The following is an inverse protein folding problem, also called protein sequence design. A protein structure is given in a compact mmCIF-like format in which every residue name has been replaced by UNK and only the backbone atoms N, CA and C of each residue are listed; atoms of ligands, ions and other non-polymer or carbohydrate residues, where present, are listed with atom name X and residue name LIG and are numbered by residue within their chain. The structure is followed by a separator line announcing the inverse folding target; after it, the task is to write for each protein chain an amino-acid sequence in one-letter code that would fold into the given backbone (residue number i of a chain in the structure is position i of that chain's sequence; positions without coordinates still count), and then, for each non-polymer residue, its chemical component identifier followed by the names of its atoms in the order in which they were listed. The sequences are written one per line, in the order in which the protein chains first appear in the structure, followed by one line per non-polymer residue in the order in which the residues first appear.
data_IF_654353649298
#
_entry.id   IF_654353649298
#
_cell.length_a   1.000
_cell.length_b   1.000
_cell.length_c   1.000
_cell.angle_alpha   90.00
_cell.angle_beta   90.00
_cell.angle_gamma   90.00
#
_symmetry.space_group_name_H-M   'P 1'
#
loop_
_entity.id
_entity.type
_entity.pdbx_description
1 polymer ?
#
# COMPACT_ATOMS: atom_id res chain seq x y z
N UNK A 1 54.45 -33.77 9.91
CA UNK A 1 54.46 -32.44 10.43
C UNK A 1 53.68 -31.86 9.96
N UNK A 2 52.28 -31.95 9.26
CA UNK A 2 51.94 -30.79 8.77
C UNK A 2 51.57 -29.12 8.93
N UNK A 3 52.34 -28.53 7.69
CA UNK A 3 52.44 -27.15 7.27
C UNK A 3 50.59 -26.70 7.50
N UNK A 4 50.35 -25.73 8.33
CA UNK A 4 49.04 -25.03 8.30
C UNK A 4 48.87 -24.20 7.44
N UNK A 5 48.77 -24.40 6.32
CA UNK A 5 48.10 -23.27 5.07
C UNK A 5 47.22 -22.05 6.26
N UNK A 6 48.22 -20.89 6.62
CA UNK A 6 46.96 -19.94 7.10
C UNK A 6 45.82 -19.47 6.08
N UNK A 7 44.58 -19.14 5.67
CA UNK A 7 44.08 -19.11 4.67
C UNK A 7 44.10 -17.52 4.85
N UNK A 8 44.77 -16.52 4.08
CA UNK A 8 45.16 -15.14 3.70
C UNK A 8 43.46 -14.87 4.00
N UNK A 9 43.02 -14.11 4.66
CA UNK A 9 41.67 -13.52 4.77
C UNK A 9 41.52 -12.79 2.87
N UNK A 10 40.45 -13.19 2.52
CA UNK A 10 40.34 -12.79 0.76
C UNK A 10 39.98 -11.20 1.33
N UNK A 11 40.78 -9.87 1.45
CA UNK A 11 40.98 -8.81 1.44
C UNK A 11 40.50 -8.55 -0.38
N UNK A 12 39.39 -8.13 -0.20
CA UNK A 12 38.92 -7.83 -2.09
C UNK A 12 40.05 -6.45 -2.22
N UNK A 13 40.43 -6.71 -3.41
CA UNK A 13 41.35 -5.62 -4.11
C UNK A 13 40.65 -4.27 -4.12
N UNK A 14 41.84 -3.36 -3.92
CA UNK A 14 41.49 -1.83 -3.58
C UNK A 14 40.41 -0.85 -4.49
N UNK A 15 40.96 -1.50 -5.82
CA UNK A 15 39.34 -1.15 -7.00
C UNK A 15 38.46 -1.71 -6.73
N UNK A 16 37.95 -2.81 -6.29
CA UNK A 16 36.93 -3.69 -6.18
C UNK A 16 36.00 -3.05 -4.39
N UNK A 17 37.08 -2.93 -3.53
CA UNK A 17 36.34 -2.10 -2.82
C UNK A 17 35.99 -0.89 -2.87
N UNK A 18 36.61 -0.19 -3.54
CA UNK A 18 36.46 1.39 -4.40
C UNK A 18 35.05 1.10 -4.96
N UNK A 19 34.83 0.49 -5.88
CA UNK A 19 34.04 0.68 -6.87
C UNK A 19 32.69 0.39 -5.85
N UNK A 20 32.35 -1.06 -4.91
CA UNK A 20 31.79 -1.11 -3.95
C UNK A 20 31.36 0.11 -3.47
N UNK A 21 32.27 0.57 -3.01
CA UNK A 21 31.89 2.38 -2.38
C UNK A 21 31.14 3.25 -2.89
N UNK A 22 31.41 3.37 -4.03
CA UNK A 22 31.09 4.08 -5.00
C UNK A 22 29.66 4.20 -5.49
N UNK A 23 29.18 2.86 -5.57
CA UNK A 23 28.10 1.99 -5.84
C UNK A 23 27.42 1.13 -4.92
N UNK A 24 27.57 1.62 -3.74
CA UNK A 24 26.84 0.92 -2.58
C UNK A 24 26.26 2.33 -1.69
N UNK A 25 26.97 3.01 -2.14
CA UNK A 25 26.40 4.96 -1.95
C UNK A 25 25.12 5.03 -2.80
N UNK A 26 23.80 4.89 -1.85
CA UNK A 26 22.97 5.15 -2.69
C UNK A 26 22.64 6.42 -3.27
N UNK A 27 22.87 6.37 -4.62
CA UNK A 27 23.26 7.93 -5.41
C UNK A 27 21.46 8.51 -5.12
N UNK A 28 20.52 7.78 -5.03
CA UNK A 28 19.51 8.27 -4.36
C UNK A 28 19.09 7.31 -3.33
N UNK A 29 19.29 7.38 -2.23
CA UNK A 29 18.10 6.96 -0.61
C UNK A 29 16.33 7.77 -0.80
N UNK A 30 15.79 6.95 -1.44
CA UNK A 30 14.17 7.68 -1.06
C UNK A 30 14.56 7.24 -0.04
N UNK A 31 14.53 8.34 0.92
CA UNK A 31 14.41 8.27 2.51
C UNK A 31 13.10 7.28 2.91
N UNK A 32 13.04 6.25 2.86
CA UNK A 32 11.90 5.13 2.92
C UNK A 32 10.64 5.08 4.08
N UNK A 33 11.61 5.78 5.27
CA UNK A 33 10.71 6.90 6.55
C UNK A 33 10.12 7.86 5.77
N UNK A 34 10.28 8.52 4.75
CA UNK A 34 9.53 9.53 3.67
C UNK A 34 8.79 9.53 2.74
N UNK A 35 9.27 8.56 2.15
CA UNK A 35 8.25 8.01 0.73
C UNK A 35 6.81 7.95 0.99
N UNK A 36 6.59 9.01 0.72
CA UNK A 36 4.89 9.35 0.99
C UNK A 36 4.01 8.22 1.35
N UNK A 37 3.51 7.52 2.13
CA UNK A 37 2.78 6.31 2.05
C UNK A 37 1.86 6.03 0.88
N UNK A 38 2.32 5.26 0.29
CA UNK A 38 1.22 5.05 -0.80
C UNK A 38 -0.06 4.79 -0.98
N UNK A 39 0.38 6.44 -1.12
CA UNK A 39 -1.87 6.78 -1.28
C UNK A 39 -1.92 6.84 -2.38
N UNK A 40 -1.80 5.85 -3.82
CA UNK A 40 -2.38 5.32 -4.73
C UNK A 40 -3.03 4.17 -4.78
N UNK A 41 -4.51 4.73 -5.41
CA UNK A 41 -5.35 3.55 -5.18
C UNK A 41 -4.88 2.20 -6.32
N UNK A 42 -3.98 2.50 -7.25
CA UNK A 42 -3.55 1.60 -8.25
C UNK A 42 -2.68 0.53 -7.37
N UNK A 43 -1.48 1.15 -6.33
CA UNK A 43 -0.99 0.48 -5.75
C UNK A 43 -1.74 -0.46 -4.56
N UNK A 44 -2.73 -0.04 -4.08
CA UNK A 44 -3.57 -0.47 -3.29
C UNK A 44 -4.05 -1.77 -3.64
N UNK A 45 -4.92 -1.53 -5.12
CA UNK A 45 -5.42 -2.72 -5.92
C UNK A 45 -4.34 -3.30 -5.71
N UNK A 46 -3.39 -3.21 -6.78
CA UNK A 46 -2.37 -4.64 -6.99
C UNK A 46 -1.54 -5.58 -5.43
N UNK A 47 -1.71 -4.95 -4.27
CA UNK A 47 -1.39 -5.23 -3.43
C UNK A 47 -2.60 -6.26 -2.81
N UNK A 48 -3.48 -5.70 -2.82
CA UNK A 48 -5.26 -6.42 -2.85
C UNK A 48 -5.43 -7.60 -3.59
N UNK A 49 -5.00 -7.70 -4.36
CA UNK A 49 -5.37 -8.60 -5.81
C UNK A 49 -4.30 -9.33 -6.05
N UNK A 50 -2.89 -9.07 -6.04
CA UNK A 50 -1.65 -10.04 -6.28
C UNK A 50 -1.17 -10.48 -5.26
N UNK A 51 -1.17 -9.77 -3.68
CA UNK A 51 -0.42 -10.56 -2.83
C UNK A 51 -2.02 -10.88 -1.75
N UNK A 52 -2.61 -11.22 -2.43
CA UNK A 52 -4.39 -12.13 -2.06
C UNK A 52 -3.44 -13.65 -1.43
N UNK A 53 -2.60 -14.12 -2.17
CA UNK A 53 -1.44 -15.25 -2.24
C UNK A 53 -0.62 -14.82 -0.54
N UNK A 54 -0.43 -13.97 -0.46
CA UNK A 54 0.81 -13.89 0.82
C UNK A 54 0.18 -13.12 1.94
N UNK A 55 -0.69 -13.57 2.25
CA UNK A 55 -1.37 -12.79 3.77
C UNK A 55 -1.00 -11.94 4.70
N UNK A 56 0.05 -12.17 5.36
CA UNK A 56 1.37 -11.37 5.69
C UNK A 56 1.66 -10.46 5.50
N UNK A 57 1.83 -10.56 3.84
CA UNK A 57 2.30 -8.87 3.10
C UNK A 57 1.38 -8.08 3.13
N UNK A 58 -0.50 -8.43 2.70
CA UNK A 58 -1.35 -7.86 2.58
C UNK A 58 -1.69 -7.00 4.00
N UNK A 59 -1.61 -8.11 4.87
CA UNK A 59 -1.99 -7.35 6.63
C UNK A 59 -0.51 -6.22 6.99
N UNK A 60 0.39 -6.38 6.64
CA UNK A 60 1.72 -5.31 6.78
C UNK A 60 1.75 -3.95 6.43
N UNK A 61 0.92 -4.45 4.63
CA UNK A 61 0.58 -3.42 4.15
C UNK A 61 -0.29 -2.79 4.32
N UNK A 62 -1.48 -3.16 4.54
CA UNK A 62 -2.44 -2.83 5.30
C UNK A 62 -2.27 -1.55 6.65
N UNK A 63 -1.64 -2.44 7.69
CA UNK A 63 -1.13 -1.96 8.49
C UNK A 63 -0.43 -0.30 8.63
N UNK A 64 0.39 -0.34 7.57
CA UNK A 64 1.36 0.81 7.02
C UNK A 64 0.28 1.84 6.58
N UNK A 65 -0.87 1.65 6.01
CA UNK A 65 -1.74 2.95 5.51
C UNK A 65 -2.84 2.96 6.09
N UNK A 66 -3.35 2.16 7.13
CA UNK A 66 -4.51 2.43 7.89
C UNK A 66 -5.06 3.46 8.61
N UNK A 67 -3.72 4.13 8.76
CA UNK A 67 -3.41 5.54 9.89
C UNK A 67 -3.69 7.13 8.19
N UNK A 68 -3.54 6.48 7.60
CA UNK A 68 -3.46 7.83 6.30
C UNK A 68 -4.84 8.26 5.75
N UNK A 69 -5.00 9.52 5.77
CA UNK A 69 -6.71 10.00 5.61
C UNK A 69 -6.89 9.45 3.95
N UNK A 70 -6.29 9.28 3.44
CA UNK A 70 -6.62 8.72 1.85
C UNK A 70 -7.36 7.31 2.20
N UNK A 71 -6.75 6.58 3.47
CA UNK A 71 -6.97 5.37 2.92
C UNK A 71 -8.25 5.15 3.76
N UNK A 72 -8.66 6.00 5.08
CA UNK A 72 -9.59 6.65 5.87
C UNK A 72 -10.77 7.26 4.83
N UNK A 73 -10.72 7.87 4.18
CA UNK A 73 -11.28 8.45 2.90
C UNK A 73 -12.29 7.33 2.36
N UNK A 74 -11.19 6.54 1.73
CA UNK A 74 -11.75 5.48 0.71
C UNK A 74 -12.19 4.50 1.35
N UNK A 75 -12.13 3.61 2.78
CA UNK A 75 -12.46 2.86 3.50
C UNK A 75 -14.11 3.14 3.45
N UNK A 76 -14.62 4.57 3.92
CA UNK A 76 -15.42 5.15 4.84
C UNK A 76 -16.32 5.62 3.65
N UNK A 77 -16.16 5.66 2.41
CA UNK A 77 -16.47 5.86 1.30
C UNK A 77 -17.32 4.60 0.61
N UNK A 78 -16.14 3.42 0.60
CA UNK A 78 -17.23 1.99 0.66
C UNK A 78 -18.11 1.55 1.72
N UNK A 79 -17.74 1.86 3.12
CA UNK A 79 -19.43 1.53 3.65
C UNK A 79 -20.63 2.65 3.61
N UNK A 80 -20.37 3.59 3.38
CA UNK A 80 -21.49 4.61 4.08
C UNK A 80 -21.67 5.34 2.53
N UNK A 81 -20.87 5.53 1.87
CA UNK A 81 -21.02 6.06 0.61
C UNK A 81 -20.19 7.74 0.78
N UNK A 82 -20.34 8.33 -0.92
CA UNK A 82 -19.65 9.86 -0.41
C UNK A 82 -20.51 10.74 0.14
N UNK A 83 -21.25 10.82 0.20
CA UNK A 83 -22.21 11.92 0.97
C UNK A 83 -21.98 11.93 2.50
N UNK A 84 -21.98 10.44 3.45
CA UNK A 84 -21.69 10.41 4.65
C UNK A 84 -20.39 11.03 4.77
N UNK A 85 -19.10 10.47 4.14
CA UNK A 85 -18.02 11.00 3.80
C UNK A 85 -17.90 12.34 3.46
N UNK A 86 -17.91 13.14 3.19
CA UNK A 86 -18.23 14.26 2.67
C UNK A 86 -18.86 15.25 4.19
N UNK A 87 -19.73 14.65 4.73
CA UNK A 87 -20.47 15.41 5.72
C UNK A 87 -19.36 14.86 7.44
N UNK A 88 -18.69 13.54 6.85
CA UNK A 88 -17.90 13.17 8.31
C UNK A 88 -16.62 14.02 8.42
N UNK A 89 -16.42 14.13 7.10
CA UNK A 89 -14.51 14.80 6.98
C UNK A 89 -14.64 16.47 6.58
N UNK A 90 -15.78 17.03 6.37
CA UNK A 90 -15.66 17.85 5.84
C UNK A 90 -15.20 18.29 4.90
N UNK A 91 -15.42 17.48 3.86
CA UNK A 91 -14.59 17.53 2.67
C UNK A 91 -15.55 17.82 1.26
N UNK A 92 -15.98 18.63 0.68
CA UNK A 92 -16.92 18.96 -0.14
C UNK A 92 -16.69 17.58 -1.34
N UNK A 93 -18.00 17.31 -1.79
CA UNK A 93 -18.03 15.45 -2.87
C UNK A 93 -17.17 16.26 -4.01
N UNK A 94 -17.06 17.21 -4.22
CA UNK A 94 -16.13 17.78 -5.43
C UNK A 94 -14.87 17.23 -5.28
N UNK A 95 -14.27 17.66 -3.90
CA UNK A 95 -12.92 17.76 -3.98
C UNK A 95 -12.83 16.23 -3.38
N UNK A 96 -13.34 15.34 -3.05
CA UNK A 96 -13.57 13.75 -2.55
C UNK A 96 -13.06 12.88 -3.87
N UNK A 97 -14.29 13.25 -5.11
CA UNK A 97 -14.01 12.99 -5.97
C UNK A 97 -12.46 13.14 -7.04
N UNK A 98 -11.78 14.02 -7.05
CA UNK A 98 -10.34 14.24 -6.80
C UNK A 98 -9.61 13.59 -6.79
N UNK A 99 -10.06 12.65 -5.33
CA UNK A 99 -8.77 11.80 -4.98
C UNK A 99 -8.95 10.16 -5.17
N UNK A 100 -8.01 10.14 -6.06
CA UNK A 100 -7.55 8.55 -6.47
C UNK A 100 -8.29 7.28 -5.42
N UNK A 101 -8.71 6.84 -6.23
CA UNK A 101 -9.63 5.52 -5.64
C UNK A 101 -10.57 5.92 -5.01
N UNK A 102 -11.18 7.02 -5.19
CA UNK A 102 -12.90 7.67 -4.44
C UNK A 102 -13.85 6.72 -5.42
N UNK A 103 -13.66 7.24 -6.57
CA UNK A 103 -14.60 6.72 -7.65
C UNK A 103 -15.11 5.11 -7.46
N UNK A 104 -14.15 4.68 -7.40
CA UNK A 104 -14.33 2.83 -7.58
C UNK A 104 -14.68 2.63 -6.03
N UNK A 105 -14.38 2.91 -4.45
CA UNK A 105 -14.77 3.53 -3.70
C UNK A 105 -16.63 2.96 -3.49
N UNK A 106 -16.86 4.38 -4.69
CA UNK A 106 -18.45 4.92 -4.77
C UNK A 106 -19.26 3.44 -5.29
N UNK A 107 -18.29 3.42 -6.68
CA UNK A 107 -18.93 1.51 -7.45
C UNK A 107 -18.84 0.89 -6.33
N UNK A 108 -18.10 0.40 -5.37
CA UNK A 108 -18.08 -0.55 -4.82
C UNK A 108 -19.40 -0.50 -3.35
N UNK A 109 -19.31 1.06 -2.93
CA UNK A 109 -20.54 0.98 -2.31
C UNK A 109 -22.30 0.59 -2.70
N UNK A 110 -22.02 1.17 -3.93
CA UNK A 110 -23.59 1.05 -4.90
C UNK A 110 -23.62 -0.61 -5.47
N UNK A 111 -22.39 -1.32 -5.25
CA UNK A 111 -22.86 -2.48 -5.31
C UNK A 111 -23.20 -3.32 -4.11
N UNK A 112 -22.16 -3.26 -2.79
CA UNK A 112 -22.97 -3.25 -1.83
C UNK A 112 -24.53 -3.34 -1.39
N UNK A 113 -24.94 -2.21 -1.64
CA UNK A 113 -26.37 -1.68 -1.51
C UNK A 113 -27.46 -2.06 -2.24
N UNK A 114 -27.24 -2.74 -3.56
CA UNK A 114 -27.87 -3.24 -4.56
C UNK A 114 -27.69 -4.92 -4.09
N UNK A 115 -26.84 -5.27 -3.78
CA UNK A 115 -26.53 -6.78 -3.27
C UNK A 115 -27.46 -7.06 -1.80
N UNK A 116 -27.43 -6.31 -1.24
CA UNK A 116 -28.47 -5.92 0.10
C UNK A 116 -29.43 -5.98 -0.19
N UNK A 117 -29.88 -5.19 -1.13
CA UNK A 117 -31.23 -5.21 -1.65
C UNK A 117 -31.91 -6.65 -2.37
N UNK A 118 -30.96 -7.07 -3.38
CA UNK A 118 -31.38 -7.83 -3.66
C UNK A 118 -31.60 -9.59 -2.39
N UNK A 119 -31.03 -9.76 -1.75
CA UNK A 119 -31.03 -10.15 -0.81
C UNK A 119 -32.41 -10.55 0.07
N UNK A 120 -32.27 -9.00 0.33
CA UNK A 120 -33.99 -8.51 1.19
C UNK A 120 -35.12 -9.44 0.26
N UNK A 121 -34.90 -8.81 -1.19
CA UNK A 121 -36.14 -9.12 -2.40
C UNK A 121 -36.24 -10.79 -2.03
N UNK A 122 -35.43 -11.64 -2.13
CA UNK A 122 -35.21 -13.24 -2.48
C UNK A 122 -35.37 -13.55 -0.55
N UNK A 123 -35.20 -12.90 0.56
CA UNK A 123 -35.79 -13.42 1.85
C UNK A 123 -34.45 -14.68 2.02
N UNK A 124 -33.16 -14.05 1.45
CA UNK A 124 -31.54 -14.48 2.31
C UNK A 124 -31.16 -13.68 3.45
N UNK A 125 -31.82 -12.79 3.57
CA UNK A 125 -31.44 -11.67 5.02
C UNK A 125 -32.99 -10.91 5.08
#
# INVERSE_FOLDING_TARGET
MSNLHISQSQVLPSNVLRLISEYSKPLTRPNWRTLRKMTSYKLYNISMNVIRKKVNLVLIFQENIKDTLWYKLYGFTQCWGIEQTSRNYEISVYELLKIDGIAEAIEINKYRANLIRMKRQYGFI
#
